data_IF_398905891684
#
_entry.id   IF_398905891684
#
_cell.length_a   1.000
_cell.length_b   1.000
_cell.length_c   1.000
_cell.angle_alpha   90.00
_cell.angle_beta   90.00
_cell.angle_gamma   90.00
#
_symmetry.space_group_name_H-M   'P 1'
#
loop_
_entity.id
_entity.type
_entity.pdbx_description
1 polymer ?
#
# COMPACT_ATOMS: atom_id res chain seq x y z
N UNK A 1 -7.36 20.88 -15.93
CA UNK A 1 -6.17 19.93 -14.86
C UNK A 1 -6.03 20.40 -13.57
N UNK A 2 -5.82 19.89 -12.18
CA UNK A 2 -5.14 20.26 -11.28
C UNK A 2 -3.92 19.05 -10.88
N UNK A 3 -3.07 19.84 -10.48
CA UNK A 3 -1.73 18.99 -9.87
C UNK A 3 -1.40 19.54 -8.42
N UNK A 4 -1.52 18.71 -7.96
CA UNK A 4 -1.06 19.08 -6.35
C UNK A 4 0.48 18.52 -6.59
N UNK A 5 0.99 19.24 -5.60
CA UNK A 5 2.43 19.44 -5.30
C UNK A 5 3.01 18.18 -5.27
N UNK A 6 4.23 18.16 -5.12
CA UNK A 6 4.80 16.78 -4.40
C UNK A 6 5.92 16.21 -5.79
N UNK A 7 7.14 15.59 -5.35
CA UNK A 7 8.22 14.92 -6.11
C UNK A 7 8.45 14.93 -7.38
N UNK A 8 6.98 14.31 -7.73
CA UNK A 8 6.84 13.95 -9.36
C UNK A 8 6.01 15.13 -10.32
N UNK A 9 5.52 16.37 -9.09
CA UNK A 9 4.52 17.21 -10.15
C UNK A 9 4.87 18.11 -11.21
N UNK A 10 6.30 18.68 -11.12
CA UNK A 10 6.47 19.08 -12.48
C UNK A 10 6.98 18.37 -13.90
N UNK A 11 7.01 17.00 -13.42
CA UNK A 11 7.34 16.31 -14.73
C UNK A 11 5.82 15.66 -15.35
N UNK A 12 4.87 15.54 -13.98
CA UNK A 12 3.20 15.43 -14.77
C UNK A 12 2.99 16.54 -15.65
N UNK A 13 2.92 17.72 -14.59
CA UNK A 13 2.85 18.69 -15.51
C UNK A 13 3.39 19.28 -16.79
N UNK A 14 4.92 18.96 -16.99
CA UNK A 14 5.52 19.16 -18.34
C UNK A 14 4.63 18.01 -19.59
N UNK A 15 4.43 17.27 -18.65
CA UNK A 15 3.94 16.10 -20.02
C UNK A 15 2.10 15.82 -20.19
N UNK A 16 1.09 16.53 -19.01
CA UNK A 16 -0.12 16.84 -19.68
C UNK A 16 -0.20 17.85 -20.57
N UNK A 17 0.84 19.15 -20.01
CA UNK A 17 0.65 20.47 -20.38
C UNK A 17 1.26 20.05 -22.36
N UNK A 18 1.83 19.35 -22.49
CA UNK A 18 2.49 18.72 -24.09
C UNK A 18 1.13 18.36 -24.77
N UNK A 19 -0.08 17.88 -24.47
CA UNK A 19 -1.33 17.89 -24.85
C UNK A 19 -2.35 18.81 -25.00
N UNK A 20 -2.41 19.51 -25.97
CA UNK A 20 -3.39 20.68 -26.73
C UNK A 20 -4.57 20.74 -25.87
N UNK A 21 -5.11 19.49 -25.60
CA UNK A 21 -6.06 19.57 -25.02
C UNK A 21 -6.63 19.84 -23.50
N UNK A 22 -5.10 19.96 -22.56
CA UNK A 22 -5.24 19.88 -21.44
C UNK A 22 -4.62 21.24 -20.70
N UNK A 23 -5.46 22.17 -20.47
CA UNK A 23 -5.17 23.11 -19.90
C UNK A 23 -4.90 23.50 -17.95
N UNK A 24 -3.90 23.45 -17.24
CA UNK A 24 -3.55 23.86 -16.22
C UNK A 24 -4.97 24.88 -15.34
N UNK A 25 -5.75 24.27 -14.45
CA UNK A 25 -6.31 25.24 -13.90
C UNK A 25 -5.85 25.29 -12.32
N UNK A 26 -6.26 26.41 -12.19
CA UNK A 26 -5.75 27.48 -10.72
C UNK A 26 -6.76 26.60 -9.69
N UNK A 27 -5.77 26.59 -8.46
CA UNK A 27 -6.02 26.22 -7.23
C UNK A 27 -7.32 26.57 -6.48
N UNK A 28 -8.20 27.90 -6.98
CA UNK A 28 -9.63 28.09 -6.81
C UNK A 28 -10.47 27.56 -7.73
N UNK A 29 -10.25 26.51 -8.79
CA UNK A 29 -11.34 25.86 -9.43
C UNK A 29 -11.99 24.31 -8.47
N UNK A 30 -12.92 24.37 -8.44
CA UNK A 30 -13.61 23.02 -7.96
C UNK A 30 -14.03 21.90 -9.11
N UNK A 31 -14.25 22.39 -10.00
CA UNK A 31 -14.37 22.03 -11.72
C UNK A 31 -13.25 21.54 -12.31
N UNK A 32 -12.82 20.61 -11.84
CA UNK A 32 -11.49 19.67 -13.07
C UNK A 32 -11.50 18.37 -13.21
N UNK A 33 -11.73 18.20 -15.11
CA UNK A 33 -11.97 16.62 -15.47
C UNK A 33 -10.92 15.62 -14.95
N UNK A 34 -9.96 16.23 -14.66
CA UNK A 34 -8.45 15.35 -14.11
C UNK A 34 -7.86 16.29 -12.61
N UNK A 35 -7.45 15.47 -11.75
CA UNK A 35 -6.95 15.43 -10.64
C UNK A 35 -5.71 14.74 -10.34
N UNK A 36 -4.82 15.02 -10.40
CA UNK A 36 -3.52 14.43 -10.05
C UNK A 36 -2.93 14.45 -8.85
N UNK A 37 -2.53 14.14 -8.19
CA UNK A 37 -2.00 13.57 -6.78
C UNK A 37 -1.17 13.06 -6.49
N UNK A 38 -0.32 13.35 -5.99
CA UNK A 38 0.53 12.40 -5.20
C UNK A 38 0.71 11.39 -4.16
N UNK A 39 -0.12 11.69 -3.38
CA UNK A 39 -0.63 11.56 -2.30
C UNK A 39 -1.97 11.01 -2.20
N UNK A 40 -3.30 9.89 -1.52
CA UNK A 40 -4.27 9.70 -1.59
C UNK A 40 -4.89 10.51 -0.60
N UNK A 41 -4.58 10.96 0.44
CA UNK A 41 -4.96 11.68 1.34
C UNK A 41 -6.04 13.10 0.96
N UNK A 42 -6.00 13.54 -0.14
CA UNK A 42 -6.51 14.68 -0.79
C UNK A 42 -7.44 14.42 -1.75
N UNK A 43 -7.81 12.72 -1.75
CA UNK A 43 -8.74 12.73 -2.96
C UNK A 43 -10.12 12.38 -2.21
N UNK A 44 -10.70 13.17 -2.34
CA UNK A 44 -12.07 13.31 -1.23
C UNK A 44 -13.15 12.84 -2.30
N UNK A 45 -13.15 12.74 -3.66
CA UNK A 45 -14.09 12.56 -4.76
C UNK A 45 -14.89 11.61 -5.29
N UNK A 46 -14.59 10.50 -4.42
CA UNK A 46 -14.75 8.96 -5.13
C UNK A 46 -16.32 8.71 -5.35
N UNK A 47 -16.88 9.45 -4.32
CA UNK A 47 -18.57 9.32 -4.59
C UNK A 47 -19.17 10.47 -4.99
N UNK A 48 -18.41 11.63 -5.52
CA UNK A 48 -19.28 12.67 -6.21
C UNK A 48 -20.33 12.11 -7.14
N UNK A 49 -21.47 11.04 -6.73
CA UNK A 49 -22.32 10.93 -7.68
C UNK A 49 -23.77 12.88 -7.79
N UNK A 50 -23.55 13.11 -8.67
CA UNK A 50 -24.09 14.11 -9.10
C UNK A 50 -25.82 13.47 -9.59
N UNK A 51 -26.39 13.78 -8.70
CA UNK A 51 -27.84 13.16 -8.45
C UNK A 51 -28.74 13.71 -9.77
N UNK A 52 -27.45 14.84 -10.51
CA UNK A 52 -28.39 15.31 -11.95
C UNK A 52 -27.42 15.02 -13.38
N UNK A 53 -27.95 13.70 -13.92
CA UNK A 53 -27.29 13.05 -15.16
C UNK A 53 -27.34 14.06 -16.13
N UNK A 54 -27.55 15.32 -16.57
CA UNK A 54 -27.48 16.10 -16.91
C UNK A 54 -26.18 16.81 -16.92
N UNK A 55 -25.22 16.73 -15.88
CA UNK A 55 -24.17 17.31 -15.32
C UNK A 55 -22.93 16.37 -14.52
N UNK A 56 -22.86 14.87 -15.49
CA UNK A 56 -22.17 14.13 -15.41
C UNK A 56 -20.40 14.78 -15.44
N UNK A 57 -19.99 15.32 -15.22
CA UNK A 57 -18.63 16.09 -15.30
C UNK A 57 -17.95 14.49 -15.11
N UNK A 58 -17.19 13.99 -16.08
CA UNK A 58 -16.29 12.72 -15.72
C UNK A 58 -14.74 12.84 -15.06
N UNK A 59 -14.73 12.91 -13.71
CA UNK A 59 -13.68 13.23 -13.05
C UNK A 59 -12.77 11.75 -12.69
N UNK A 60 -11.50 12.59 -13.34
CA UNK A 60 -10.25 11.52 -12.95
C UNK A 60 -9.30 11.37 -12.19
N UNK A 61 -9.00 10.83 -11.38
CA UNK A 61 -7.61 10.61 -10.56
C UNK A 61 -6.73 9.62 -10.82
N UNK A 62 -5.25 9.94 -10.10
CA UNK A 62 -4.70 9.01 -10.34
C UNK A 62 -4.24 7.60 -9.24
N UNK A 63 -5.73 7.83 -8.30
CA UNK A 63 -4.95 6.47 -7.84
C UNK A 63 -6.63 5.84 -7.48
N UNK A 64 -6.45 4.70 -7.03
CA UNK A 64 -7.83 4.06 -6.78
C UNK A 64 -8.33 4.07 -5.53
N UNK A 65 -9.62 3.81 -5.36
CA UNK A 65 -10.47 3.36 -3.98
C UNK A 65 -10.09 2.60 -3.44
N UNK A 66 -9.50 2.74 -2.03
CA UNK A 66 -8.91 1.50 -0.74
C UNK A 66 -7.76 0.77 -1.64
N UNK A 67 -6.88 1.41 -2.36
CA UNK A 67 -5.91 0.55 -2.72
C UNK A 67 -4.64 0.78 -1.39
N UNK A 68 -4.70 1.66 -0.41
CA UNK A 68 -4.26 0.93 1.18
C UNK A 68 -4.48 -0.55 0.74
N UNK A 69 -5.62 -0.99 0.67
CA UNK A 69 -5.20 -2.63 0.97
C UNK A 69 -4.56 -3.28 0.68
N UNK A 70 -3.59 -2.81 -0.67
CA UNK A 70 -2.84 -3.54 -1.31
C UNK A 70 -1.21 -2.85 -0.81
N UNK A 71 -1.14 -1.65 -1.29
CA UNK A 71 0.12 -1.11 -0.90
C UNK A 71 0.64 -0.67 0.48
N UNK A 72 -0.52 -0.32 1.81
CA UNK A 72 0.37 -1.15 3.11
C UNK A 72 0.76 -2.11 3.29
N UNK A 73 1.52 -2.28 3.85
CA UNK A 73 2.34 -3.56 4.81
C UNK A 73 1.74 -4.49 5.63
N UNK A 74 0.74 -4.03 6.10
CA UNK A 74 0.32 -4.52 7.38
C UNK A 74 -1.38 -4.57 6.81
N UNK A 75 -2.13 -3.61 6.27
CA UNK A 75 -3.15 -4.65 5.06
C UNK A 75 -3.13 -5.51 4.29
N UNK A 76 -2.04 -5.16 3.77
CA UNK A 76 -1.38 -6.64 2.81
C UNK A 76 -1.58 -7.71 2.88
N UNK A 77 -0.84 -7.98 4.36
CA UNK A 77 -0.36 -9.30 4.68
C UNK A 77 -1.78 -9.93 5.39
N UNK A 78 -2.31 -8.75 6.20
CA UNK A 78 -3.83 -9.57 6.59
C UNK A 78 -4.60 -9.56 5.55
N UNK A 79 -4.83 -9.12 4.44
CA UNK A 79 -5.89 -9.24 3.30
C UNK A 79 -5.39 -11.01 2.69
N UNK A 80 -4.03 -10.96 2.38
CA UNK A 80 -2.84 -11.62 2.15
C UNK A 80 -3.56 -13.24 2.80
N UNK A 81 -3.00 -13.15 3.80
CA UNK A 81 -3.71 -14.23 4.93
C UNK A 81 -4.81 -14.67 4.99
N UNK A 82 -5.57 -13.63 4.99
CA UNK A 82 -7.10 -14.27 4.92
C UNK A 82 -7.71 -14.60 3.49
N UNK A 83 -7.56 -14.34 2.82
CA UNK A 83 -7.24 -15.12 1.02
C UNK A 83 -6.51 -16.40 0.97
N UNK A 84 -5.61 -16.26 1.60
CA UNK A 84 -4.95 -17.79 1.80
C UNK A 84 -5.51 -18.58 2.66
N UNK A 85 -6.26 -18.41 4.07
CA UNK A 85 -6.80 -19.24 4.50
C UNK A 85 -8.02 -19.77 4.19
N UNK A 86 -9.22 -18.94 3.31
CA UNK A 86 -9.78 -19.30 2.54
C UNK A 86 -9.74 -19.83 1.03
N UNK A 87 -9.18 -20.13 0.61
CA UNK A 87 -8.57 -20.87 -0.53
C UNK A 87 -7.60 -22.03 0.00
N UNK A 88 -7.67 -22.60 1.34
CA UNK A 88 -6.47 -23.56 2.39
C UNK A 88 -5.10 -23.35 1.45
N UNK A 89 -4.61 -22.08 1.29
CA UNK A 89 -3.01 -21.97 0.41
C UNK A 89 -2.54 -21.53 1.94
N UNK A 90 -0.86 -21.89 1.90
CA UNK A 90 0.42 -21.14 2.63
C UNK A 90 0.63 -19.47 2.04
N UNK A 91 0.08 -19.13 3.05
CA UNK A 91 0.48 -17.38 2.76
C UNK A 91 2.05 -17.12 2.42
N UNK A 92 2.86 -18.05 3.16
CA UNK A 92 4.17 -18.20 2.96
C UNK A 92 5.46 -19.05 1.56
N UNK A 93 4.11 -19.04 0.71
CA UNK A 93 4.75 -19.46 -0.60
C UNK A 93 4.76 -18.59 -1.44
N UNK A 94 3.96 -17.25 -1.23
CA UNK A 94 3.77 -16.44 -1.86
C UNK A 94 4.68 -15.20 -1.25
N UNK A 95 4.44 -14.77 -0.05
CA UNK A 95 5.05 -13.74 0.93
C UNK A 95 6.14 -14.71 1.69
N UNK A 96 7.49 -13.51 1.69
CA UNK A 96 8.26 -14.57 3.22
C UNK A 96 7.25 -14.05 4.16
N UNK A 97 8.41 -14.39 5.03
CA UNK A 97 7.58 -14.92 6.46
C UNK A 97 7.42 -13.93 7.04
N UNK A 98 6.47 -13.28 7.74
CA UNK A 98 6.04 -12.16 8.22
C UNK A 98 5.46 -12.04 9.69
N UNK A 99 5.93 -11.58 10.75
CA UNK A 99 5.67 -11.08 11.90
C UNK A 99 4.82 -9.86 12.17
N UNK A 100 3.48 -8.93 12.59
CA UNK A 100 2.66 -8.14 12.70
C UNK A 100 2.72 -8.11 14.86
N UNK A 101 3.29 -7.01 14.95
CA UNK A 101 3.49 -6.74 15.76
C UNK A 101 3.12 -5.81 16.55
N UNK A 102 1.53 -5.48 17.44
CA UNK A 102 0.78 -4.45 18.02
C UNK A 102 1.04 -4.41 18.97
N UNK A 103 1.75 -3.02 19.03
CA UNK A 103 2.18 -2.27 20.73
C UNK A 103 1.18 -2.49 21.72
N UNK A 104 -0.42 -1.77 20.79
CA UNK A 104 -1.63 -1.58 21.51
C UNK A 104 -2.46 -2.94 21.77
N UNK A 105 -1.77 -4.12 21.05
CA UNK A 105 -2.74 -5.21 21.52
C UNK A 105 -2.68 -5.46 22.50
N UNK A 106 -3.60 -6.00 23.49
CA UNK A 106 -3.52 -6.95 24.85
C UNK A 106 -3.36 -8.17 24.84
N UNK A 107 -2.39 -8.73 23.38
CA UNK A 107 -1.89 -9.76 23.17
C UNK A 107 -0.31 -9.61 23.37
N UNK A 108 0.32 -8.14 23.01
CA UNK A 108 1.82 -7.66 22.38
C UNK A 108 2.51 -8.66 23.09
N UNK A 109 2.39 -8.72 24.14
CA UNK A 109 3.50 -9.44 25.22
C UNK A 109 3.60 -11.16 24.77
N UNK A 110 2.58 -11.82 24.17
CA UNK A 110 2.33 -13.16 23.62
C UNK A 110 2.98 -12.58 22.00
N UNK A 111 2.78 -11.64 21.87
CA UNK A 111 3.32 -11.71 19.88
C UNK A 111 4.31 -11.73 19.88
N UNK A 112 5.02 -10.94 20.79
CA UNK A 112 6.88 -10.90 21.69
C UNK A 112 7.33 -12.29 21.72
N UNK A 113 6.83 -12.79 22.46
CA UNK A 113 7.34 -13.76 22.95
C UNK A 113 7.53 -14.94 22.08
N UNK A 114 6.32 -15.12 20.95
CA UNK A 114 6.41 -16.22 20.41
C UNK A 114 7.44 -15.95 19.32
N UNK A 115 7.39 -14.27 18.50
CA UNK A 115 8.58 -14.27 17.86
C UNK A 115 9.63 -14.48 18.50
N UNK A 116 10.03 -13.97 19.68
CA UNK A 116 11.02 -13.87 20.44
C UNK A 116 11.62 -15.92 20.22
N UNK A 117 10.49 -16.72 20.86
CA UNK A 117 10.82 -18.31 20.37
C UNK A 117 11.38 -18.38 19.22
N UNK A 118 10.61 -18.20 18.06
CA UNK A 118 10.80 -18.52 16.84
C UNK A 118 12.16 -17.79 16.35
N UNK A 119 13.19 -16.76 16.91
CA UNK A 119 14.22 -15.98 16.21
C UNK A 119 15.43 -17.10 17.17
N UNK A 120 15.13 -17.15 18.84
CA UNK A 120 16.17 -18.03 19.09
C UNK A 120 16.55 -19.54 18.29
N UNK A 121 15.18 -19.82 17.75
CA UNK A 121 14.71 -21.58 17.10
C UNK A 121 15.96 -21.00 16.14
N UNK A 122 16.12 -20.19 15.17
CA UNK A 122 16.35 -20.37 13.76
C UNK A 122 18.30 -20.02 14.50
N UNK A 123 18.74 -18.75 15.32
CA UNK A 123 19.57 -18.76 15.97
C UNK A 123 20.30 -20.03 16.01
N UNK A 124 19.91 -21.11 17.06
CA UNK A 124 20.15 -22.17 17.46
C UNK A 124 20.45 -22.99 16.18
N UNK A 125 19.51 -23.23 15.34
CA UNK A 125 19.93 -24.12 13.92
C UNK A 125 21.23 -23.61 13.06
N UNK A 126 21.15 -22.16 13.42
CA UNK A 126 22.33 -21.53 12.38
C UNK A 126 23.46 -21.90 13.18
N UNK A 127 23.69 -22.15 14.28
CA UNK A 127 24.72 -22.25 15.24
C UNK A 127 25.57 -24.38 14.93
N UNK A 128 24.08 -24.73 14.93
CA UNK A 128 24.20 -26.47 14.96
C UNK A 128 24.98 -26.65 13.69
N UNK A 129 24.56 -25.75 12.31
CA UNK A 129 25.06 -26.04 10.96
C UNK A 129 26.68 -25.75 10.74
N UNK A 130 26.84 -24.19 11.92
CA UNK A 130 28.25 -23.97 11.83
C UNK A 130 29.12 -25.02 12.44
N UNK A 131 28.72 -25.89 13.46
CA UNK A 131 29.55 -26.67 14.58
C UNK A 131 29.83 -27.85 13.50
N UNK A 132 28.84 -28.62 12.68
CA UNK A 132 28.69 -29.70 11.44
C UNK A 132 29.49 -29.11 10.42
N UNK A 133 29.70 -28.51 9.83
CA UNK A 133 30.79 -28.25 8.91
C UNK A 133 32.50 -28.14 9.49
N UNK A 134 32.58 -27.30 11.05
CA UNK A 134 34.22 -27.25 11.64
C UNK A 134 34.42 -28.94 11.73
N UNK A 135 33.66 -29.77 11.39
CA UNK A 135 33.64 -31.39 11.84
C UNK A 135 34.12 -32.25 10.95
N UNK A 136 34.04 -31.95 9.50
CA UNK A 136 33.83 -32.33 8.38
C UNK A 136 35.44 -32.55 7.45
N UNK A 137 36.35 -31.79 8.37
CA UNK A 137 37.55 -32.31 8.13
C UNK A 137 38.29 -33.66 7.68
#
# INVERSE_FOLDING_TARGET
MLIGKGNNSELVRNILLQREKFGEANQFFSEVNIQWQPWSRHINNYNSRTTNISQINKKICNHFEFHDELTQKNNLVQNLKQYCLENKKDVFQITPLTFEINIDSKYFQEEINDFCQFLIKIYLQTINIQQKHQYKL
#
